data_IF_671855597203
#
_entry.id   IF_671855597203
#
_cell.length_a   1.000
_cell.length_b   1.000
_cell.length_c   1.000
_cell.angle_alpha   90.00
_cell.angle_beta   90.00
_cell.angle_gamma   90.00
#
_symmetry.space_group_name_H-M   'P 1'
#
loop_
_entity.id
_entity.type
_entity.pdbx_description
1 polymer ?
#
# COMPACT_ATOMS: atom_id res chain seq x y z
N UNK A 1 -20.59 1.27 -3.81
CA UNK A 1 -21.46 0.07 -3.64
C UNK A 1 -20.81 -0.55 -2.66
N UNK A 2 -19.65 -0.64 -2.34
CA UNK A 2 -18.82 -1.99 -1.85
C UNK A 2 -18.47 -1.67 -0.47
N UNK A 3 -17.90 -0.20 0.07
CA UNK A 3 -18.24 0.45 0.82
C UNK A 3 -19.73 0.14 1.84
N UNK A 4 -20.93 0.83 1.11
CA UNK A 4 -22.57 0.32 1.77
C UNK A 4 -23.09 -0.70 2.00
N UNK A 5 -22.16 -1.89 1.05
CA UNK A 5 -22.41 -3.46 1.27
C UNK A 5 -21.77 -4.08 2.55
N UNK A 6 -20.97 -3.65 2.46
CA UNK A 6 -19.95 -3.88 3.43
C UNK A 6 -20.63 -3.99 5.28
N UNK A 7 -21.49 -3.17 5.29
CA UNK A 7 -22.42 -2.96 6.92
C UNK A 7 -23.44 -3.68 7.28
N UNK A 8 -24.41 -3.20 6.01
CA UNK A 8 -26.16 -3.97 6.82
C UNK A 8 -26.73 -3.77 5.64
N UNK A 9 -27.99 -4.38 5.41
CA UNK A 9 -28.77 -4.55 4.18
C UNK A 9 -27.55 -4.98 2.86
N UNK A 10 -27.07 -5.91 2.62
CA UNK A 10 -25.91 -6.49 1.44
C UNK A 10 -26.93 -6.87 0.32
N UNK A 11 -28.05 -7.60 0.85
CA UNK A 11 -28.03 -8.33 -0.58
C UNK A 11 -29.26 -6.95 -1.20
N UNK A 12 -29.97 -6.08 -0.56
CA UNK A 12 -30.42 -4.99 -1.43
C UNK A 12 -29.38 -3.99 -1.99
N UNK A 13 -28.41 -3.81 -1.24
CA UNK A 13 -27.20 -2.81 -2.09
C UNK A 13 -26.45 -3.27 -3.01
N UNK A 14 -26.18 -4.90 -3.04
CA UNK A 14 -25.58 -5.36 -4.33
C UNK A 14 -27.28 -5.86 -5.49
N UNK A 15 -27.83 -5.97 -5.32
CA UNK A 15 -29.38 -5.44 -6.16
C UNK A 15 -29.49 -4.25 -7.14
N UNK A 16 -29.38 -3.29 -6.13
CA UNK A 16 -29.58 -2.71 -6.60
C UNK A 16 -28.51 -1.97 -7.55
N UNK A 17 -27.10 -2.13 -6.89
CA UNK A 17 -25.89 -1.89 -7.88
C UNK A 17 -26.06 -2.55 -9.15
N UNK A 18 -26.25 -4.12 -9.17
CA UNK A 18 -26.19 -4.53 -10.01
C UNK A 18 -26.67 -4.29 -11.25
N UNK A 19 -28.24 -4.25 -10.55
CA UNK A 19 -29.35 -3.80 -11.76
C UNK A 19 -29.06 -2.48 -12.21
N UNK A 20 -28.45 -1.38 -11.28
CA UNK A 20 -27.87 -0.11 -12.37
C UNK A 20 -26.95 -0.20 -12.91
N UNK A 21 -25.58 -1.59 -12.99
CA UNK A 21 -24.86 -1.14 -13.43
C UNK A 21 -23.26 -0.64 -12.95
N UNK A 22 -23.24 0.30 -11.52
CA UNK A 22 -23.14 1.13 -11.22
C UNK A 22 -21.55 0.16 -10.90
N UNK A 23 -20.14 0.83 -11.27
CA UNK A 23 -18.90 1.11 -10.69
C UNK A 23 -18.73 1.85 -9.78
N UNK A 24 -17.86 1.08 -8.94
CA UNK A 24 -16.90 1.19 -7.72
C UNK A 24 -15.62 1.75 -8.17
N UNK A 25 -15.40 2.99 -7.93
CA UNK A 25 -13.86 3.66 -8.10
C UNK A 25 -13.15 3.21 -7.00
N UNK A 26 -13.32 2.99 -5.75
CA UNK A 26 -12.21 2.56 -5.27
C UNK A 26 -11.78 3.70 -4.33
N UNK A 27 -12.53 4.80 -4.22
CA UNK A 27 -11.48 6.13 -3.82
C UNK A 27 -11.62 6.48 -2.36
N UNK A 28 -12.55 5.80 -1.44
CA UNK A 28 -12.98 5.48 0.25
C UNK A 28 -11.98 4.57 0.65
N UNK A 29 -12.11 5.00 2.29
CA UNK A 29 -11.45 3.81 2.87
C UNK A 29 -11.76 2.58 2.80
N UNK A 30 -13.25 2.68 3.40
CA UNK A 30 -13.88 1.08 3.02
C UNK A 30 -13.04 -0.23 1.87
N UNK A 31 -14.17 0.42 1.13
CA UNK A 31 -13.98 -0.13 0.42
C UNK A 31 -12.16 -0.42 -0.64
N UNK A 32 -11.04 0.45 -0.37
CA UNK A 32 -9.92 -0.52 -0.03
C UNK A 32 -9.22 -1.00 0.72
N UNK A 33 -9.87 -0.73 1.76
CA UNK A 33 -9.57 -2.12 3.09
C UNK A 33 -10.25 -3.11 2.46
N UNK A 34 -11.13 -3.08 2.16
CA UNK A 34 -11.99 -4.56 1.86
C UNK A 34 -11.22 -5.52 0.61
N UNK A 35 -10.81 -4.46 -0.64
CA UNK A 35 -10.24 -4.89 -1.49
C UNK A 35 -9.21 -5.10 -1.01
N UNK A 36 -8.37 -4.71 -0.34
CA UNK A 36 -6.63 -4.97 0.07
C UNK A 36 -5.98 -3.81 -0.54
N UNK A 37 -6.29 -3.24 -1.04
CA UNK A 37 -5.30 -1.65 -1.88
C UNK A 37 -4.80 -1.07 -1.13
N UNK A 38 -4.02 -0.40 -0.89
CA UNK A 38 -3.42 0.79 0.31
C UNK A 38 -4.69 2.05 -0.44
N UNK A 39 -4.80 1.76 1.65
CA UNK A 39 -6.11 2.92 2.12
C UNK A 39 -5.24 4.60 1.57
N UNK A 40 -6.16 5.46 1.67
CA UNK A 40 -6.37 6.84 1.05
C UNK A 40 -5.97 7.67 1.97
N UNK A 41 -5.05 7.39 2.67
CA UNK A 41 -4.83 7.52 4.05
C UNK A 41 -3.46 7.82 4.90
N UNK A 42 -2.70 8.62 5.59
CA UNK A 42 -1.30 8.91 5.98
C UNK A 42 -0.44 8.35 5.03
N UNK A 43 0.34 7.48 5.05
CA UNK A 43 1.69 6.97 3.77
C UNK A 43 0.84 6.84 2.37
N UNK A 44 -0.17 6.06 2.43
CA UNK A 44 -0.99 6.11 1.41
C UNK A 44 -1.92 7.37 0.62
N UNK A 45 -1.57 8.34 1.21
CA UNK A 45 -2.00 9.76 0.09
C UNK A 45 -0.78 10.10 -0.87
N UNK A 46 -1.02 9.82 -2.25
CA UNK A 46 -0.39 10.36 -3.31
C UNK A 46 1.29 11.23 -2.70
N UNK A 47 1.08 12.27 -1.98
CA UNK A 47 1.80 13.43 -1.18
C UNK A 47 2.73 12.67 -0.17
N UNK A 48 2.42 11.71 0.59
CA UNK A 48 3.03 11.46 1.57
C UNK A 48 4.48 10.07 0.47
N UNK A 49 3.55 9.42 -0.27
CA UNK A 49 4.56 8.35 -0.81
C UNK A 49 5.67 9.02 -1.93
N UNK A 50 5.42 10.46 -2.13
CA UNK A 50 6.59 11.00 -3.15
C UNK A 50 7.52 11.90 -2.70
N UNK A 51 7.39 11.48 -0.80
CA UNK A 51 8.49 12.50 -0.08
C UNK A 51 9.92 11.76 -0.15
N UNK A 52 10.58 12.56 -0.90
CA UNK A 52 12.12 11.88 -0.74
C UNK A 52 12.68 12.16 0.23
N UNK A 53 13.46 11.46 1.04
CA UNK A 53 14.14 11.07 2.59
C UNK A 53 15.25 11.84 2.11
N UNK A 54 15.96 13.13 2.86
CA UNK A 54 17.13 13.60 2.54
C UNK A 54 17.65 13.19 3.99
N UNK A 55 18.67 12.95 4.19
CA UNK A 55 19.78 12.48 4.99
C UNK A 55 20.01 13.80 5.49
N UNK A 56 19.59 14.58 6.76
CA UNK A 56 20.59 15.36 7.38
C UNK A 56 21.24 14.75 8.38
N UNK A 57 22.52 14.27 8.62
CA UNK A 57 23.70 13.75 9.34
C UNK A 57 24.61 12.73 8.63
N UNK A 58 25.89 12.94 9.60
CA UNK A 58 26.50 10.94 9.19
C UNK A 58 25.70 9.80 9.88
N UNK A 59 26.16 9.11 9.02
CA UNK A 59 25.50 7.70 9.18
C UNK A 59 25.83 7.66 10.65
N UNK A 60 25.10 7.01 11.37
CA UNK A 60 26.05 6.52 12.88
C UNK A 60 26.63 5.02 12.73
N UNK A 61 27.40 4.40 12.39
CA UNK A 61 27.56 3.27 11.80
C UNK A 61 28.62 3.53 10.70
N UNK A 62 29.45 3.00 10.89
CA UNK A 62 30.77 2.88 9.55
C UNK A 62 29.71 1.36 8.80
N UNK A 63 30.24 1.19 7.47
CA UNK A 63 30.06 0.35 7.03
C UNK A 63 30.63 -1.11 7.46
N UNK A 64 30.31 -1.67 8.29
CA UNK A 64 31.44 -2.86 8.18
C UNK A 64 31.56 -4.20 6.98
N UNK A 65 32.67 -3.01 5.94
CA UNK A 65 33.19 -3.96 5.05
C UNK A 65 33.30 -5.19 5.13
N UNK A 66 32.48 -5.68 4.76
CA UNK A 66 32.79 -7.28 4.56
C UNK A 66 34.25 -7.82 3.51
N UNK A 67 35.01 -8.01 4.10
CA UNK A 67 36.27 -7.99 3.75
C UNK A 67 35.69 -9.71 3.08
N UNK A 68 36.17 -9.15 1.94
CA UNK A 68 35.87 -10.50 0.93
C UNK A 68 36.96 -11.68 1.17
N UNK A 69 37.01 -12.58 1.67
CA UNK A 69 37.63 -13.96 1.71
C UNK A 69 38.29 -13.78 0.48
N UNK A 70 39.50 -13.88 0.80
CA UNK A 70 40.21 -14.44 -0.86
C UNK A 70 39.84 -15.88 -0.71
N UNK A 71 39.28 -15.92 -2.03
CA UNK A 71 39.00 -17.65 -2.57
C UNK A 71 40.31 -18.46 -2.94
N UNK A 72 40.40 -19.65 -2.95
CA UNK A 72 41.40 -20.29 -2.81
C UNK A 72 41.69 -20.47 -4.16
N UNK A 73 43.26 -20.26 -4.65
CA UNK A 73 43.51 -20.17 -6.37
C UNK A 73 43.65 -22.32 -6.09
N UNK A 74 42.82 -22.75 -6.96
CA UNK A 74 42.71 -24.18 -7.59
C UNK A 74 44.17 -24.06 -8.36
N UNK A 75 44.85 -24.58 -8.12
CA UNK A 75 46.06 -25.24 -8.70
C UNK A 75 46.13 -26.75 -9.03
#
# INVERSE_FOLDING_TARGET
FISAASFQDTTRVLTEAATLGKVDKLRGFKENVIMGHLIPAGTGFPEHRQIKLVEKGEPIGAPVMEEAEPQPAIG
#
